data_IF_778986359373
#
_entry.id   IF_778986359373
#
_cell.length_a   1.000
_cell.length_b   1.000
_cell.length_c   1.000
_cell.angle_alpha   90.00
_cell.angle_beta   90.00
_cell.angle_gamma   90.00
#
_symmetry.space_group_name_H-M   'P 1'
#
loop_
_entity.id
_entity.type
_entity.pdbx_description
1 polymer ?
#
# COMPACT_ATOMS: atom_id res chain seq x y z
N UNK A 1 -26.40 -5.64 6.97
CA UNK A 1 -25.51 -5.30 6.42
C UNK A 1 -24.22 -6.06 7.52
N UNK A 2 -23.24 -6.49 6.61
CA UNK A 2 -22.35 -7.31 7.45
C UNK A 2 -21.13 -6.67 8.10
N UNK A 3 -20.35 -7.16 9.07
CA UNK A 3 -19.32 -5.93 9.39
C UNK A 3 -18.39 -5.87 8.32
N UNK A 4 -18.02 -6.87 7.71
CA UNK A 4 -16.90 -6.89 6.82
C UNK A 4 -17.37 -5.75 5.72
N UNK A 5 -17.98 -5.73 5.33
CA UNK A 5 -18.65 -4.98 4.28
C UNK A 5 -19.02 -3.35 4.82
N UNK A 6 -19.50 -3.40 5.85
CA UNK A 6 -18.95 -2.18 6.69
C UNK A 6 -17.56 -1.81 6.80
N UNK A 7 -16.69 -2.38 7.20
CA UNK A 7 -15.24 -2.36 7.58
C UNK A 7 -14.94 -1.83 6.21
N UNK A 8 -15.07 -2.19 4.63
CA UNK A 8 -14.87 -2.19 3.53
C UNK A 8 -15.74 -0.98 2.96
N UNK A 9 -16.58 -0.60 3.53
CA UNK A 9 -16.95 0.66 2.95
C UNK A 9 -16.40 2.22 3.42
N UNK A 10 -16.09 1.47 4.82
CA UNK A 10 -15.66 2.83 5.72
C UNK A 10 -14.18 2.57 4.93
N UNK A 11 -13.34 1.57 4.90
CA UNK A 11 -11.79 1.96 4.64
C UNK A 11 -11.76 2.80 3.33
N UNK A 12 -12.61 2.45 1.90
CA UNK A 12 -13.00 2.90 1.05
C UNK A 12 -12.86 4.37 1.41
N UNK A 13 -13.74 4.57 2.05
CA UNK A 13 -14.15 6.44 2.30
C UNK A 13 -13.18 7.00 3.09
N UNK A 14 -12.73 6.45 3.94
CA UNK A 14 -11.38 7.20 4.63
C UNK A 14 -9.83 7.28 3.56
N UNK A 15 -9.99 5.83 2.93
CA UNK A 15 -8.68 5.73 1.92
C UNK A 15 -8.82 7.07 0.62
N UNK A 16 -9.97 7.47 0.06
CA UNK A 16 -10.84 7.92 -0.95
C UNK A 16 -10.70 9.77 0.06
N UNK A 17 -11.14 9.62 0.48
CA UNK A 17 -11.04 11.08 1.30
C UNK A 17 -9.95 11.49 1.68
N UNK A 18 -8.81 10.78 2.25
CA UNK A 18 -7.72 10.61 2.49
C UNK A 18 -6.80 11.22 1.12
N UNK A 19 -6.90 10.72 0.28
CA UNK A 19 -6.32 11.13 -0.90
C UNK A 19 -6.43 12.30 -2.33
N UNK A 20 -7.88 12.95 -1.97
CA UNK A 20 -8.18 13.66 -1.97
C UNK A 20 -7.96 15.00 -1.52
N UNK A 21 -7.73 14.97 -0.03
CA UNK A 21 -7.34 16.08 0.69
C UNK A 21 -5.60 16.12 0.42
N UNK A 22 -5.02 15.00 0.30
CA UNK A 22 -3.56 14.71 0.04
C UNK A 22 -3.11 15.44 -1.26
N UNK A 23 -4.23 15.19 -2.15
CA UNK A 23 -3.60 15.77 -3.35
C UNK A 23 -4.20 17.01 -3.76
N UNK A 24 -4.93 17.68 -3.20
CA UNK A 24 -5.15 18.86 -2.89
C UNK A 24 -4.54 19.77 -2.35
N UNK A 25 -3.89 19.00 -1.22
CA UNK A 25 -3.10 20.17 -0.65
C UNK A 25 -1.26 19.99 -0.90
N UNK A 26 -1.16 19.01 -2.10
CA UNK A 26 -0.20 19.27 -2.61
C UNK A 26 -0.15 19.55 -4.40
N UNK A 27 -1.17 20.36 -4.56
CA UNK A 27 -1.23 20.46 -6.01
C UNK A 27 -1.41 19.41 -6.95
N UNK A 28 -1.52 18.22 -6.83
CA UNK A 28 -1.32 16.71 -7.34
C UNK A 28 -2.60 16.93 -8.03
N UNK A 29 -2.62 16.42 -9.63
CA UNK A 29 -3.91 15.91 -10.44
C UNK A 29 -4.61 14.70 -9.99
N UNK A 30 -5.79 14.93 -9.69
CA UNK A 30 -6.49 13.76 -9.27
C UNK A 30 -6.70 12.83 -10.14
N UNK A 31 -6.88 13.00 -11.29
CA UNK A 31 -7.36 12.05 -12.73
C UNK A 31 -6.01 11.63 -13.25
N UNK A 32 -4.23 11.89 -12.81
CA UNK A 32 -3.32 11.41 -13.38
C UNK A 32 -2.76 10.04 -12.15
N UNK A 33 -2.57 9.29 -13.46
CA UNK A 33 -1.39 8.23 -12.40
C UNK A 33 -0.62 8.55 -11.33
N UNK A 34 0.10 10.04 -11.68
CA UNK A 34 1.07 10.75 -10.62
C UNK A 34 0.54 10.94 -9.29
N UNK A 35 -0.48 11.71 -8.98
CA UNK A 35 -1.13 11.69 -7.76
C UNK A 35 -1.47 10.63 -7.26
N UNK A 36 -1.57 9.48 -7.83
CA UNK A 36 -2.03 8.31 -6.74
C UNK A 36 -0.67 7.77 -6.40
N UNK A 37 0.09 7.75 -7.64
CA UNK A 37 1.54 7.37 -7.39
C UNK A 37 2.65 8.09 -5.76
N UNK A 38 2.30 9.31 -5.89
CA UNK A 38 2.88 10.03 -4.96
C UNK A 38 2.19 10.05 -3.59
N UNK A 39 0.96 9.75 -3.81
CA UNK A 39 -0.01 9.47 -2.59
C UNK A 39 0.50 7.61 -1.64
N UNK A 40 0.62 6.92 -2.41
CA UNK A 40 1.46 5.99 -2.24
C UNK A 40 2.75 5.48 -1.76
N UNK A 41 3.61 6.55 -2.24
CA UNK A 41 5.21 7.30 -1.91
C UNK A 41 4.93 7.65 -0.19
N UNK A 42 3.44 8.64 -0.20
CA UNK A 42 3.25 9.06 1.20
C UNK A 42 3.26 8.29 1.89
N UNK A 43 2.25 7.47 1.79
CA UNK A 43 1.75 5.94 2.19
C UNK A 43 2.77 5.41 3.20
N UNK A 44 3.45 4.60 1.87
CA UNK A 44 4.58 3.27 2.25
C UNK A 44 6.01 3.96 2.83
N UNK A 45 6.95 5.16 2.50
CA UNK A 45 7.83 5.72 2.59
C UNK A 45 7.65 6.42 4.37
N UNK A 46 6.59 6.39 5.33
CA UNK A 46 6.09 6.81 6.75
C UNK A 46 7.33 8.18 6.57
N UNK A 47 8.33 8.92 6.04
CA UNK A 47 8.58 10.19 6.10
C UNK A 47 7.52 11.25 6.36
N UNK A 48 6.52 11.32 5.57
CA UNK A 48 5.88 12.38 5.23
C UNK A 48 5.17 12.37 6.80
N UNK A 49 4.99 13.27 7.09
CA UNK A 49 3.61 13.32 8.47
C UNK A 49 3.05 14.11 8.07
N UNK A 50 1.76 13.74 7.47
CA UNK A 50 0.36 14.54 7.16
C UNK A 50 -1.06 13.61 7.88
N UNK A 51 -1.89 14.48 7.94
CA UNK A 51 -3.20 13.51 8.83
C UNK A 51 -3.71 12.72 7.02
N UNK A 52 -3.58 13.42 6.32
CA UNK A 52 -4.10 12.56 4.87
C UNK A 52 -3.80 11.29 4.73
N UNK A 53 -2.19 11.27 4.68
CA UNK A 53 -1.39 10.03 4.63
C UNK A 53 -1.17 9.05 6.08
N UNK A 54 -2.08 9.19 7.21
CA UNK A 54 -2.15 8.67 8.16
C UNK A 54 -3.59 8.31 8.18
N UNK A 55 -4.83 8.64 7.73
CA UNK A 55 -5.91 8.07 7.45
C UNK A 55 -5.48 7.11 6.42
N UNK A 56 -5.23 7.46 5.16
CA UNK A 56 -4.40 6.42 4.13
C UNK A 56 -3.58 5.08 4.69
N UNK A 57 -3.09 5.04 5.24
CA UNK A 57 -2.31 4.05 6.31
C UNK A 57 -3.08 3.35 7.10
N UNK A 58 -4.02 4.27 7.54
CA UNK A 58 -4.82 3.18 8.85
C UNK A 58 -5.89 2.35 7.64
N UNK A 59 -6.66 3.14 6.76
CA UNK A 59 -7.04 2.35 5.83
C UNK A 59 -6.51 1.20 5.43
N UNK A 60 -5.43 1.60 4.26
CA UNK A 60 -4.54 0.43 3.63
C UNK A 60 -4.04 -0.78 4.53
N UNK A 61 -3.45 -0.01 5.87
CA UNK A 61 -2.84 -1.19 6.29
C UNK A 61 -3.45 -1.60 7.43
N UNK A 62 -4.80 -1.33 7.90
CA UNK A 62 -5.61 -1.84 8.63
C UNK A 62 -6.61 -2.23 8.47
N UNK A 63 -7.50 -0.77 7.80
CA UNK A 63 -9.01 -1.04 7.60
C UNK A 63 -9.38 -2.49 6.51
N UNK A 64 -8.50 -2.77 5.08
CA UNK A 64 -9.06 -3.28 4.34
C UNK A 64 -8.40 -4.99 5.40
N UNK A 65 -7.42 -5.66 5.63
CA UNK A 65 -7.15 -6.18 6.41
C UNK A 65 -8.16 -6.45 7.27
N UNK A 66 -8.49 -5.91 8.04
CA UNK A 66 -9.62 -5.98 9.13
C UNK A 66 -10.78 -6.88 8.41
N UNK A 67 -11.37 -6.09 7.79
CA UNK A 67 -12.01 -6.28 6.95
C UNK A 67 -12.43 -7.98 6.30
N UNK A 68 -11.18 -8.44 5.56
CA UNK A 68 -10.91 -9.36 5.63
C UNK A 68 -10.76 -10.83 6.86
N UNK A 69 -10.38 -10.29 7.67
CA UNK A 69 -9.88 -10.85 8.90
C UNK A 69 -11.61 -11.16 9.59
N UNK A 70 -12.32 -10.09 9.49
CA UNK A 70 -13.67 -10.16 10.08
C UNK A 70 -14.50 -11.20 9.14
N UNK A 71 -14.06 -11.21 7.69
CA UNK A 71 -14.84 -12.22 6.60
C UNK A 71 -14.48 -13.91 6.93
N UNK A 72 -13.35 -13.52 7.37
CA UNK A 72 -12.61 -15.36 7.41
C UNK A 72 -13.44 -15.90 8.73
N UNK A 73 -13.48 -14.92 9.67
CA UNK A 73 -13.78 -15.20 11.23
C UNK A 73 -15.48 -15.44 11.23
N UNK A 74 -16.49 -15.13 10.43
CA UNK A 74 -17.65 -15.32 9.89
C UNK A 74 -18.11 -16.23 9.07
N UNK A 75 -17.58 -16.70 7.99
CA UNK A 75 -17.83 -17.52 7.24
C UNK A 75 -16.77 -18.23 6.68
N UNK A 76 -15.32 -18.15 6.96
CA UNK A 76 -14.16 -18.94 6.93
C UNK A 76 -13.56 -18.38 5.45
N UNK A 77 -14.33 -17.60 4.98
CA UNK A 77 -13.98 -16.87 3.84
C UNK A 77 -12.52 -15.76 3.66
N UNK A 78 -11.42 -15.76 2.56
CA UNK A 78 -10.91 -14.38 2.86
C UNK A 78 -9.39 -14.71 2.99
N UNK A 79 -9.30 -15.86 3.33
CA UNK A 79 -8.01 -16.28 3.69
C UNK A 79 -6.71 -16.62 2.34
N UNK A 80 -7.80 -16.28 1.85
CA UNK A 80 -7.30 -15.88 0.07
C UNK A 80 -6.59 -15.05 -0.06
N UNK A 81 -6.83 -13.84 0.82
CA UNK A 81 -6.38 -12.40 0.49
C UNK A 81 -5.07 -12.42 1.64
N UNK A 82 -5.10 -13.33 2.38
CA UNK A 82 -3.69 -13.09 3.70
C UNK A 82 -2.78 -13.04 3.10
N UNK A 83 -2.02 -13.95 1.82
CA UNK A 83 -0.86 -13.72 0.90
C UNK A 83 -0.51 -12.29 0.72
N UNK A 84 -1.52 -11.29 0.59
CA UNK A 84 -1.08 -10.20 -0.01
C UNK A 84 -1.29 -9.48 0.53
N UNK A 85 -1.99 -9.50 2.14
CA UNK A 85 -2.10 -8.37 2.92
C UNK A 85 -0.74 -8.58 3.91
N UNK A 86 0.02 -9.89 3.96
CA UNK A 86 1.09 -9.96 4.53
C UNK A 86 2.17 -9.36 3.56
N UNK A 87 2.19 -9.98 2.42
CA UNK A 87 3.54 -8.81 1.85
C UNK A 87 3.30 -7.58 1.38
N UNK A 88 2.16 -7.19 1.54
CA UNK A 88 1.47 -5.69 1.19
C UNK A 88 2.16 -4.66 2.46
N UNK A 89 1.83 -5.43 3.91
CA UNK A 89 2.56 -5.11 4.95
C UNK A 89 4.27 -5.24 5.01
N UNK A 90 4.62 -6.49 4.72
CA UNK A 90 6.48 -6.41 4.25
C UNK A 90 6.96 -5.57 3.33
N UNK A 91 6.61 -5.05 2.34
CA UNK A 91 6.84 -3.97 1.29
C UNK A 91 6.59 -2.54 2.12
N UNK A 92 5.69 -2.28 2.81
CA UNK A 92 5.91 -0.85 3.91
C UNK A 92 6.71 -1.31 5.08
N UNK A 93 7.00 -2.57 5.73
CA UNK A 93 8.24 -2.55 6.62
C UNK A 93 9.31 -2.37 5.93
N UNK A 94 9.52 -2.64 4.83
CA UNK A 94 10.78 -2.51 3.76
C UNK A 94 10.71 -0.98 4.17
N UNK A 95 10.02 -0.58 3.29
CA UNK A 95 10.43 0.39 3.12
C UNK A 95 10.79 1.39 3.85
N UNK A 96 10.10 1.10 5.16
CA UNK A 96 10.53 2.17 6.27
C UNK A 96 12.14 1.38 6.92
N UNK A 97 12.60 0.21 6.87
CA UNK A 97 13.68 0.49 7.31
C UNK A 97 14.80 0.81 6.26
N UNK A 98 14.45 0.71 4.92
CA UNK A 98 15.78 1.31 3.76
C UNK A 98 15.05 2.16 3.51
N UNK A 99 14.27 3.02 4.25
CA UNK A 99 13.93 4.53 3.98
C UNK A 99 15.54 5.30 3.88
N UNK A 100 16.25 5.26 4.12
CA UNK A 100 17.25 6.46 3.94
C UNK A 100 17.86 5.99 2.85
N UNK A 101 18.35 4.76 2.56
CA UNK A 101 19.06 4.21 0.84
C UNK A 101 17.98 4.55 -0.32
N UNK A 102 16.42 5.11 -0.13
CA UNK A 102 15.64 5.93 -1.48
C UNK A 102 15.26 7.56 -0.77
N UNK A 103 16.30 8.04 -0.53
CA UNK A 103 16.51 9.42 0.36
C UNK A 103 16.22 10.48 -1.42
N UNK A 104 17.14 10.66 -1.94
CA UNK A 104 17.47 11.02 -3.29
C UNK A 104 16.29 10.53 -4.41
N UNK A 105 16.10 9.26 -4.41
CA UNK A 105 15.58 8.99 -5.74
C UNK A 105 13.60 9.10 -5.54
N UNK A 106 13.08 9.20 -4.23
CA UNK A 106 11.77 9.63 -3.74
C UNK A 106 11.64 11.17 -4.00
N UNK A 107 12.49 11.94 -3.83
CA UNK A 107 12.61 13.44 -3.83
C UNK A 107 12.87 13.56 -5.95
N UNK A 108 13.20 12.39 -6.50
CA UNK A 108 13.25 13.05 -8.07
C UNK A 108 11.75 12.47 -8.77
N UNK A 109 10.78 12.43 -7.95
CA UNK A 109 9.78 12.10 -8.39
C UNK A 109 9.80 11.06 -9.14
N UNK A 110 10.61 9.86 -8.66
CA UNK A 110 10.25 8.49 -9.73
C UNK A 110 8.86 7.33 -8.80
N UNK A 111 8.34 8.02 -7.56
CA UNK A 111 7.48 7.52 -7.06
C UNK A 111 7.23 6.15 -7.00
N UNK A 112 5.99 5.67 -5.86
CA UNK A 112 6.35 4.32 -5.04
C UNK A 112 6.40 3.29 -5.87
N UNK A 113 5.82 3.42 -7.24
CA UNK A 113 5.28 1.73 -8.17
C UNK A 113 6.61 2.03 -9.15
N UNK A 114 6.74 3.07 -9.51
CA UNK A 114 8.44 2.62 -10.23
C UNK A 114 9.62 2.60 -9.17
N UNK A 115 9.93 2.88 -8.31
CA UNK A 115 11.04 2.43 -7.29
C UNK A 115 10.47 0.93 -6.82
N UNK A 116 9.31 0.42 -6.47
CA UNK A 116 8.82 -0.90 -6.54
C UNK A 116 9.10 -1.76 -7.88
N UNK A 117 8.92 -1.04 -8.80
CA UNK A 117 9.09 -2.62 -10.15
C UNK A 117 10.43 -1.86 -10.56
N UNK A 118 10.95 -0.98 -10.46
CA UNK A 118 12.17 -0.65 -11.17
C UNK A 118 13.53 -0.10 -10.42
N UNK A 119 13.13 0.13 -9.40
CA UNK A 119 14.22 0.86 -8.59
C UNK A 119 15.87 0.05 -8.37
N UNK A 120 16.53 -0.19 -8.37
CA UNK A 120 17.66 -0.23 -8.16
C UNK A 120 18.38 0.08 -6.77
N UNK A 121 18.83 -1.06 -5.72
CA UNK A 121 20.04 -0.81 -4.75
C UNK A 121 20.95 -1.79 -4.61
N UNK A 122 21.71 -1.71 -3.40
CA UNK A 122 22.89 -2.59 -3.82
C UNK A 122 22.87 -3.22 -2.73
N UNK A 123 23.33 -4.80 -2.64
CA UNK A 123 22.99 -5.33 -1.60
C UNK A 123 22.26 -6.15 -1.21
N UNK A 124 22.02 -6.41 0.33
CA UNK A 124 20.81 -7.82 0.91
C UNK A 124 19.80 -7.02 0.10
N UNK A 125 19.44 -5.52 0.48
CA UNK A 125 18.52 -4.88 0.63
C UNK A 125 18.23 -4.81 -0.94
N UNK A 126 18.62 -5.28 -2.10
CA UNK A 126 18.14 -5.65 -3.13
C UNK A 126 17.86 -6.33 -3.74
N UNK A 127 18.17 -7.54 -2.91
CA UNK A 127 17.50 -8.85 -3.01
C UNK A 127 16.56 -9.08 -2.01
N UNK A 128 15.88 -8.86 -1.32
CA UNK A 128 14.90 -8.60 -0.50
C UNK A 128 13.88 -7.58 -0.86
N UNK A 129 14.08 -6.29 -2.02
CA UNK A 129 12.89 -5.66 -2.72
C UNK A 129 12.74 -6.84 -3.94
N UNK A 130 13.97 -7.53 -4.79
CA UNK A 130 13.56 -8.57 -5.64
C UNK A 130 12.83 -9.90 -4.83
N UNK A 131 12.87 -9.85 -3.78
CA UNK A 131 11.86 -11.41 -3.59
C UNK A 131 11.12 -10.74 -2.93
N UNK A 132 10.75 -9.85 -2.61
CA UNK A 132 8.95 -8.94 -1.79
C UNK A 132 8.52 -8.47 -3.62
N UNK A 133 8.76 -8.43 -4.72
CA UNK A 133 8.57 -8.38 -6.11
C UNK A 133 7.63 -9.47 -6.29
N UNK A 134 8.61 -10.72 -6.35
CA UNK A 134 8.28 -11.90 -6.71
C UNK A 134 7.31 -12.57 -6.17
N UNK A 135 7.09 -12.32 -4.78
CA UNK A 135 6.09 -12.55 -3.79
C UNK A 135 4.41 -11.89 -4.00
N UNK A 136 4.88 -10.29 -4.31
CA UNK A 136 3.99 -9.75 -4.35
C UNK A 136 3.33 -10.25 -5.92
N UNK A 137 4.20 -9.77 -6.89
CA UNK A 137 2.98 -10.20 -8.04
C UNK A 137 2.38 -11.50 -7.55
N UNK A 138 3.43 -12.64 -7.36
CA UNK A 138 2.68 -13.81 -7.11
C UNK A 138 1.23 -13.94 -5.88
N UNK A 139 0.95 -13.27 -5.32
CA UNK A 139 0.32 -13.23 -4.14
C UNK A 139 -1.03 -12.37 -4.98
N UNK A 140 -0.39 -11.54 -5.80
CA UNK A 140 -1.75 -10.92 -6.73
C UNK A 140 -2.18 -11.96 -7.61
N UNK A 141 -1.63 -12.99 -8.46
CA UNK A 141 -2.11 -13.86 -9.30
C UNK A 141 -2.77 -14.91 -8.80
N UNK A 142 -2.70 -15.16 -7.18
CA UNK A 142 -2.82 -16.24 -6.51
C UNK A 142 -4.66 -16.21 -6.12
N UNK A 143 -4.30 -14.66 -5.80
CA UNK A 143 -5.98 -13.97 -5.77
C UNK A 143 -7.04 -14.27 -7.13
N UNK A 144 -6.45 -13.77 -8.08
CA UNK A 144 -6.52 -13.53 -9.10
C UNK A 144 -6.90 -15.18 -9.97
N UNK A 145 -6.31 -15.73 -9.75
CA UNK A 145 -6.65 -17.82 -10.13
C UNK A 145 -8.31 -17.95 -9.11
N UNK A 146 -7.78 -17.62 -7.86
CA UNK A 146 -9.14 -18.89 -6.65
C UNK A 146 -10.10 -17.73 -6.73
N UNK A 147 -10.23 -16.76 -7.75
CA UNK A 147 -12.00 -15.66 -7.89
C UNK A 147 -12.52 -16.15 -9.43
#
# INVERSE_FOLDING_TARGET
MSPDIITIILSMAIFFMSFYHYAKSSNLPLASPIGMNEYFSGIFFLRKRSLSLLFGRIALLIGFPLSYILKFIRDGEGAVYFPLIVITWSIALYFYIYADRFNGVAEERKGFFSILLKGKIYGMASTSLWLLRILYIASVIYVFLYR
#
